data_IF_164249400155
#
_entry.id   IF_164249400155
#
_cell.length_a   1.000
_cell.length_b   1.000
_cell.length_c   1.000
_cell.angle_alpha   90.00
_cell.angle_beta   90.00
_cell.angle_gamma   90.00
#
_symmetry.space_group_name_H-M   'P 1'
#
loop_
_entity.id
_entity.type
_entity.pdbx_description
1 polymer ?
#
# COMPACT_ATOMS: atom_id res chain seq x y z
N UNK A 1 43.67 -33.22 24.88
CA UNK A 1 42.54 -33.42 25.56
C UNK A 1 41.17 -32.34 24.81
N UNK A 2 41.50 -31.56 24.17
CA UNK A 2 40.49 -31.17 23.26
C UNK A 2 39.34 -31.80 22.03
N UNK A 3 39.73 -32.71 21.87
CA UNK A 3 38.49 -33.39 20.96
C UNK A 3 37.14 -33.91 21.14
N UNK A 4 36.97 -34.47 22.61
CA UNK A 4 35.57 -34.45 23.02
C UNK A 4 35.09 -33.30 23.55
N UNK A 5 35.64 -32.34 23.69
CA UNK A 5 34.77 -31.28 24.32
C UNK A 5 34.44 -30.83 22.67
N UNK A 6 35.09 -30.35 22.06
CA UNK A 6 34.98 -29.93 20.21
C UNK A 6 34.01 -31.21 19.55
N UNK A 7 34.08 -32.51 19.56
CA UNK A 7 32.82 -33.13 19.54
C UNK A 7 31.66 -33.18 20.00
N UNK A 8 31.64 -32.75 20.88
CA UNK A 8 30.29 -32.40 22.13
C UNK A 8 29.74 -31.10 21.90
N UNK A 9 30.93 -30.10 21.29
CA UNK A 9 30.22 -28.62 21.03
C UNK A 9 29.69 -28.28 19.84
N UNK A 10 30.14 -29.50 18.69
CA UNK A 10 29.73 -29.05 17.68
C UNK A 10 27.93 -29.42 16.95
N UNK A 11 27.53 -30.40 17.72
CA UNK A 11 26.23 -30.78 17.50
C UNK A 11 25.16 -29.00 17.99
N UNK A 12 25.98 -29.46 19.41
CA UNK A 12 25.19 -28.10 20.26
C UNK A 12 25.11 -26.94 19.37
N UNK A 13 26.20 -26.49 19.03
CA UNK A 13 26.45 -25.38 18.53
C UNK A 13 25.50 -25.43 17.05
N UNK A 14 25.89 -26.57 16.03
CA UNK A 14 24.61 -26.47 14.82
C UNK A 14 23.29 -26.54 15.55
N UNK A 15 23.14 -27.19 16.28
CA UNK A 15 21.44 -27.20 17.11
C UNK A 15 21.18 -25.82 17.28
N UNK A 16 21.90 -24.66 17.96
CA UNK A 16 21.83 -23.64 17.91
C UNK A 16 21.14 -23.00 17.08
N UNK A 17 22.54 -22.89 16.10
CA UNK A 17 22.64 -21.92 15.17
C UNK A 17 21.18 -22.32 13.82
N UNK A 18 20.47 -23.73 14.12
CA UNK A 18 19.49 -24.00 13.23
C UNK A 18 18.13 -23.66 14.13
N UNK A 19 18.31 -23.76 15.35
CA UNK A 19 16.88 -22.93 16.15
C UNK A 19 16.98 -21.31 15.68
N UNK A 20 18.05 -20.51 15.59
CA UNK A 20 18.66 -19.33 15.21
C UNK A 20 18.12 -19.07 14.16
N UNK A 21 18.61 -20.11 13.08
CA UNK A 21 18.02 -19.76 11.65
C UNK A 21 16.89 -19.98 11.17
N UNK A 22 15.89 -20.77 11.95
CA UNK A 22 14.60 -20.87 12.04
C UNK A 22 13.70 -19.40 12.61
N UNK A 23 14.55 -19.34 13.59
CA UNK A 23 13.67 -17.85 13.94
C UNK A 23 14.00 -16.15 13.38
N UNK A 24 15.19 -16.65 12.97
CA UNK A 24 15.03 -15.58 11.52
C UNK A 24 14.46 -15.68 10.31
N UNK A 25 14.39 -16.32 9.83
CA UNK A 25 13.44 -17.09 8.87
C UNK A 25 12.06 -16.46 8.89
N UNK A 26 11.20 -17.46 10.39
CA UNK A 26 9.67 -16.45 10.79
C UNK A 26 9.86 -15.30 10.74
N UNK A 27 10.94 -14.59 11.55
CA UNK A 27 10.53 -13.56 11.90
C UNK A 27 10.79 -12.52 10.72
N UNK A 28 12.02 -12.88 9.29
CA UNK A 28 11.45 -11.97 8.44
C UNK A 28 10.18 -12.18 7.38
N UNK A 29 9.71 -13.88 7.55
CA UNK A 29 8.87 -13.80 6.92
C UNK A 29 7.48 -13.24 7.37
N UNK A 30 6.78 -13.21 8.74
CA UNK A 30 6.00 -12.43 9.49
C UNK A 30 6.27 -10.98 9.31
N UNK A 31 7.75 -10.56 9.17
CA UNK A 31 7.96 -9.01 8.42
C UNK A 31 7.62 -8.56 7.28
N UNK A 32 8.06 -9.35 6.02
CA UNK A 32 7.33 -9.38 4.94
C UNK A 32 6.04 -9.04 4.64
N UNK A 33 5.89 -10.32 5.44
CA UNK A 33 3.65 -10.32 5.13
C UNK A 33 3.02 -9.28 5.77
N UNK A 34 3.74 -8.54 7.14
CA UNK A 34 2.97 -7.48 7.37
C UNK A 34 3.31 -6.66 6.42
N UNK A 35 4.47 -6.37 6.10
CA UNK A 35 4.99 -5.26 5.06
C UNK A 35 3.44 -5.53 3.36
N UNK A 36 3.63 -6.30 3.09
CA UNK A 36 2.61 -7.12 2.17
C UNK A 36 1.41 -6.52 2.00
N UNK A 37 0.78 -6.71 3.75
CA UNK A 37 -0.41 -6.78 3.75
C UNK A 37 -0.39 -5.48 3.79
N UNK A 38 -0.27 -4.18 4.44
CA UNK A 38 -0.34 -3.25 4.23
C UNK A 38 -0.18 -2.06 2.48
N UNK A 39 0.47 -3.16 1.82
CA UNK A 39 0.74 -2.86 0.38
C UNK A 39 -0.63 -3.09 -0.70
N UNK A 40 -1.43 -4.18 0.53
CA UNK A 40 -2.43 -4.68 -0.42
C UNK A 40 -2.09 -5.56 -1.57
N UNK A 41 -0.87 -6.16 -0.84
CA UNK A 41 0.09 -7.32 -1.44
C UNK A 41 -0.73 -8.81 -0.47
N UNK A 42 -0.37 -9.93 -0.93
CA UNK A 42 -0.86 -11.01 -0.64
C UNK A 42 0.23 -11.60 0.61
N UNK A 43 -0.36 -11.73 1.80
CA UNK A 43 0.77 -11.96 2.85
C UNK A 43 1.71 -13.66 2.91
N UNK A 44 0.89 -14.31 2.42
CA UNK A 44 1.55 -15.60 2.30
C UNK A 44 3.00 -15.23 1.68
N UNK A 45 3.13 -14.77 0.86
CA UNK A 45 3.93 -14.25 -0.34
C UNK A 45 5.65 -14.16 0.48
N UNK A 46 5.84 -13.39 1.74
CA UNK A 46 6.38 -13.40 2.56
C UNK A 46 7.00 -14.66 3.25
N UNK A 47 6.04 -15.59 3.22
CA UNK A 47 6.77 -17.39 3.45
C UNK A 47 7.30 -17.46 2.55
N UNK A 48 7.70 -17.45 1.14
CA UNK A 48 8.42 -18.23 0.32
C UNK A 48 9.51 -17.62 0.17
N UNK A 49 10.74 -17.98 0.09
CA UNK A 49 12.08 -17.30 -0.14
C UNK A 49 12.44 -16.73 -1.23
N UNK A 50 12.21 -16.88 -2.58
CA UNK A 50 12.54 -16.68 -3.17
C UNK A 50 11.29 -15.79 -3.78
N UNK A 51 10.00 -15.91 -3.62
CA UNK A 51 8.93 -15.00 -3.69
C UNK A 51 8.83 -13.69 -2.86
N UNK A 52 9.10 -14.13 -1.49
CA UNK A 52 9.23 -12.83 -0.83
C UNK A 52 9.99 -11.40 -1.89
N UNK A 53 11.16 -12.08 -1.94
CA UNK A 53 12.37 -11.15 -2.83
C UNK A 53 11.78 -10.52 -4.07
N UNK A 54 11.42 -11.23 -4.68
CA UNK A 54 10.79 -11.32 -5.76
C UNK A 54 9.37 -10.51 -5.88
N UNK A 55 8.72 -10.44 -5.01
CA UNK A 55 7.56 -9.08 -5.13
C UNK A 55 7.84 -7.89 -3.95
N UNK A 56 9.05 -8.14 -3.47
CA UNK A 56 9.85 -6.76 -2.91
C UNK A 56 10.76 -5.61 -4.36
N UNK A 57 10.89 -6.69 -5.65
CA UNK A 57 11.55 -6.43 -6.78
C UNK A 57 10.69 -5.65 -7.20
N UNK A 58 9.37 -6.43 -7.65
CA UNK A 58 8.28 -6.20 -8.16
C UNK A 58 7.61 -4.68 -7.69
N UNK A 59 7.60 -4.73 -6.70
CA UNK A 59 7.27 -3.59 -5.67
C UNK A 59 7.85 -1.98 -5.92
N UNK A 60 9.59 -2.12 -6.09
CA UNK A 60 10.72 -1.79 -6.58
C UNK A 60 10.62 -1.23 -8.05
N UNK A 61 9.17 -2.32 -9.14
CA UNK A 61 9.47 -1.78 -10.60
C UNK A 61 10.20 -2.32 -11.34
N UNK A 62 10.84 -3.57 -10.60
CA UNK A 62 11.63 -4.74 -11.59
C UNK A 62 10.74 -5.72 -12.13
N UNK A 63 11.65 -6.58 -12.92
CA UNK A 63 11.12 -8.16 -13.18
C UNK A 63 11.13 -8.87 -11.79
N UNK A 64 10.19 -9.89 -11.30
CA UNK A 64 10.47 -10.63 -10.19
C UNK A 64 11.39 -11.96 -10.50
N UNK A 65 11.35 -11.88 -11.90
CA UNK A 65 12.15 -13.04 -12.31
C UNK A 65 13.59 -12.98 -11.94
N UNK A 66 14.16 -11.92 -11.99
CA UNK A 66 15.31 -11.40 -11.57
C UNK A 66 15.80 -12.08 -10.36
N UNK A 67 15.32 -11.71 -9.06
CA UNK A 67 15.62 -12.85 -7.86
C UNK A 67 16.42 -14.21 -8.05
N UNK A 68 15.97 -15.09 -9.31
CA UNK A 68 16.89 -16.46 -9.77
C UNK A 68 18.08 -15.70 -10.02
N UNK A 69 18.76 -15.04 -10.21
CA UNK A 69 20.33 -14.21 -10.47
C UNK A 69 20.64 -15.12 -8.94
N UNK A 70 20.01 -14.64 -7.83
CA UNK A 70 20.85 -15.83 -6.64
C UNK A 70 21.24 -16.70 -6.66
N UNK A 71 21.13 -17.70 -7.31
CA UNK A 71 21.08 -19.11 -7.69
C UNK A 71 22.84 -18.97 -8.42
N UNK A 72 23.04 -17.77 -8.96
CA UNK A 72 24.63 -17.82 -9.59
C UNK A 72 25.10 -16.96 -9.26
N UNK A 73 26.39 -17.70 -7.89
CA UNK A 73 26.93 -17.10 -6.88
C UNK A 73 27.93 -16.10 -7.00
N UNK A 74 28.61 -15.58 -5.92
CA UNK A 74 29.38 -14.18 -6.56
C UNK A 74 28.17 -13.19 -7.01
N UNK A 75 28.68 -12.68 -8.23
CA UNK A 75 28.03 -11.54 -8.72
C UNK A 75 26.54 -12.20 -9.53
N UNK A 76 25.80 -12.99 -8.96
CA UNK A 76 24.25 -12.73 -9.40
C UNK A 76 23.40 -12.54 -8.29
N UNK A 77 23.97 -12.96 -7.35
CA UNK A 77 23.67 -12.41 -5.69
C UNK A 77 24.03 -10.82 -5.15
N UNK A 78 25.27 -10.56 -5.85
CA UNK A 78 25.34 -9.08 -5.72
C UNK A 78 24.16 -8.32 -6.50
N UNK A 79 23.88 -8.45 -7.41
CA UNK A 79 23.10 -7.99 -8.92
C UNK A 79 21.86 -7.90 -7.73
N UNK A 80 21.62 -9.38 -7.36
CA UNK A 80 20.08 -9.55 -6.72
C UNK A 80 20.41 -8.29 -5.08
N UNK A 81 20.82 -8.24 -4.67
CA UNK A 81 20.92 -7.34 -3.28
C UNK A 81 20.61 -5.98 -3.94
N UNK A 82 21.67 -5.40 -4.97
CA UNK A 82 21.70 -3.73 -5.65
C UNK A 82 20.46 -3.71 -5.72
N UNK A 83 19.57 -4.65 -6.75
CA UNK A 83 18.29 -4.44 -7.29
C UNK A 83 17.17 -4.29 -5.69
N UNK A 84 17.28 -4.69 -4.72
CA UNK A 84 16.77 -5.38 -3.77
C UNK A 84 16.73 -3.99 -2.64
N UNK A 85 18.05 -3.57 -2.64
CA UNK A 85 18.27 -1.86 -2.26
C UNK A 85 17.78 -0.31 -3.05
N UNK A 86 17.52 -1.11 -4.57
CA UNK A 86 16.75 0.04 -5.77
C UNK A 86 15.58 0.09 -5.78
N UNK A 87 14.97 -1.11 -4.99
CA UNK A 87 13.27 -1.59 -4.54
C UNK A 87 13.19 -0.45 -3.63
N UNK A 88 13.81 -1.20 -2.58
CA UNK A 88 13.59 -0.67 -1.28
C UNK A 88 13.61 0.90 -1.17
N UNK A 89 14.48 1.60 -1.57
CA UNK A 89 14.61 3.29 -1.94
C UNK A 89 13.33 3.57 -3.13
N UNK A 90 12.75 2.94 -3.58
CA UNK A 90 11.64 3.23 -4.38
C UNK A 90 10.21 3.45 -3.55
N UNK A 91 10.75 1.93 -2.60
CA UNK A 91 9.01 1.95 -1.73
C UNK A 91 9.11 3.02 -0.23
N UNK A 92 10.75 2.75 -0.12
CA UNK A 92 10.44 4.03 1.40
C UNK A 92 9.44 5.26 1.63
N UNK A 93 9.80 5.92 -0.06
CA UNK A 93 8.75 7.40 -0.02
C UNK A 93 7.26 7.13 0.18
N UNK A 94 6.92 5.88 -0.15
CA UNK A 94 5.28 5.33 0.13
C UNK A 94 5.60 5.03 1.68
N UNK A 95 5.78 4.73 2.51
CA UNK A 95 5.78 4.91 4.03
C UNK A 95 6.28 6.37 4.50
N UNK A 96 6.39 7.14 3.55
CA UNK A 96 6.97 8.24 3.85
C UNK A 96 8.09 8.45 4.78
N UNK A 97 9.28 7.26 4.16
CA UNK A 97 10.80 7.41 4.72
C UNK A 97 11.35 7.76 3.87
N UNK A 98 13.19 8.51 4.45
CA UNK A 98 13.97 8.81 3.44
C UNK A 98 15.03 8.25 2.81
N UNK A 99 16.05 8.55 2.56
CA UNK A 99 17.18 7.34 2.13
C UNK A 99 18.14 6.88 2.73
N UNK A 100 18.05 7.68 4.42
CA UNK A 100 18.09 7.11 5.85
C UNK A 100 17.60 5.41 5.89
N UNK A 101 16.51 5.06 5.75
CA UNK A 101 15.82 3.86 5.74
C UNK A 101 16.01 3.21 4.69
N UNK A 102 16.93 3.59 3.26
CA UNK A 102 17.38 2.31 2.41
C UNK A 102 19.04 2.14 3.20
N UNK A 103 19.12 2.81 3.68
CA UNK A 103 20.56 2.53 3.95
C UNK A 103 20.80 0.98 5.19
N UNK A 104 19.43 1.41 5.81
CA UNK A 104 18.76 0.08 7.33
C UNK A 104 18.30 -0.82 6.12
N UNK A 105 17.90 -0.46 5.10
CA UNK A 105 17.34 -1.63 3.99
C UNK A 105 18.59 -2.23 3.52
N UNK A 106 19.68 -1.82 3.41
CA UNK A 106 20.86 -2.22 2.74
C UNK A 106 22.20 -3.41 3.64
N UNK A 107 21.80 -3.06 4.74
CA UNK A 107 22.63 -3.41 6.05
C UNK A 107 21.64 -4.57 6.48
N UNK A 108 20.76 -4.07 6.97
CA UNK A 108 19.63 -5.02 7.63
C UNK A 108 18.22 -5.01 7.48
N UNK A 109 18.02 -5.95 5.95
CA UNK A 109 17.25 -6.15 5.65
C UNK A 109 15.44 -6.41 6.54
N UNK A 110 15.96 -7.27 7.34
CA UNK A 110 14.95 -7.78 8.45
C UNK A 110 14.55 -6.73 9.10
N UNK A 111 14.84 -5.95 9.63
CA UNK A 111 14.83 -4.61 10.41
C UNK A 111 14.39 -3.74 9.51
N UNK A 112 14.29 -3.52 8.35
CA UNK A 112 13.50 -2.53 7.74
C UNK A 112 12.02 -3.04 7.25
N UNK A 113 12.21 -4.50 7.19
CA UNK A 113 10.71 -4.80 6.54
C UNK A 113 10.11 -5.09 8.07
N UNK A 114 10.52 -5.25 8.97
CA UNK A 114 10.22 -5.29 10.52
C UNK A 114 9.50 -3.66 11.01
N UNK A 115 9.97 -2.89 10.89
CA UNK A 115 9.79 -1.25 10.64
C UNK A 115 8.55 -1.06 9.99
N UNK A 116 8.70 -1.22 8.84
CA UNK A 116 7.39 -1.34 7.73
C UNK A 116 6.23 -1.88 7.78
N UNK A 117 6.70 -3.24 8.06
CA UNK A 117 5.56 -3.91 8.37
C UNK A 117 4.77 -3.69 9.64
N UNK A 118 5.43 -4.06 10.70
CA UNK A 118 4.49 -3.72 12.32
C UNK A 118 4.51 -2.08 12.72
N UNK A 119 5.22 -0.99 11.94
CA UNK A 119 5.45 0.29 12.20
C UNK A 119 3.98 1.01 12.01
N UNK A 120 3.77 1.92 12.71
CA UNK A 120 2.47 2.43 12.66
C UNK A 120 2.11 3.03 11.31
N UNK A 121 3.18 3.32 10.83
CA UNK A 121 2.74 4.30 8.97
C UNK A 121 1.94 3.50 8.35
N UNK A 122 1.12 4.36 7.86
CA UNK A 122 0.27 3.50 7.01
C UNK A 122 1.31 3.68 5.42
N UNK A 123 0.53 2.50 4.81
CA UNK A 123 1.04 2.61 3.06
C UNK A 123 0.10 4.15 2.93
N UNK A 124 1.44 5.15 2.07
CA UNK A 124 0.16 5.75 1.39
C UNK A 124 0.56 5.84 -0.12
N UNK A 125 0.98 5.28 -0.90
CA UNK A 125 1.23 4.23 -2.53
C UNK A 125 2.78 4.80 -2.65
N UNK A 126 3.44 4.61 -3.57
CA UNK A 126 4.83 5.32 -4.23
C UNK A 126 4.30 5.87 -5.35
N UNK A 127 4.92 7.28 -4.90
CA UNK A 127 4.45 8.25 -5.79
C UNK A 127 4.76 8.44 -6.65
N UNK A 128 3.92 8.16 -7.72
CA UNK A 128 3.84 7.70 -9.07
C UNK A 128 1.96 8.62 -9.21
N UNK A 129 1.83 9.86 -8.65
CA UNK A 129 0.96 10.88 -9.50
C UNK A 129 1.25 10.51 -11.37
N UNK A 130 0.77 9.07 -11.82
CA UNK A 130 0.29 9.38 -13.35
C UNK A 130 -0.52 9.21 -13.24
N UNK A 131 -1.61 10.11 -11.97
CA UNK A 131 -3.03 11.04 -12.66
C UNK A 131 -2.04 12.39 -13.29
N UNK A 132 -2.39 12.51 -14.44
CA UNK A 132 -2.19 13.76 -14.92
C UNK A 132 -2.34 14.98 -13.49
N UNK A 133 -1.71 16.26 -14.05
CA UNK A 133 -2.27 16.81 -13.01
C UNK A 133 -4.41 17.13 -12.43
N UNK A 134 -4.53 17.21 -11.94
CA UNK A 134 -6.16 16.97 -12.07
C UNK A 134 -6.26 18.87 -12.20
N UNK A 135 -6.93 19.41 -13.37
CA UNK A 135 -6.54 21.06 -13.97
C UNK A 135 -7.53 21.27 -12.41
N UNK A 136 -7.69 22.30 -12.10
CA UNK A 136 -8.93 23.03 -10.70
C UNK A 136 -9.88 22.25 -11.47
N UNK A 137 -10.53 21.65 -11.20
CA UNK A 137 -12.07 21.14 -11.43
C UNK A 137 -13.07 22.89 -11.36
N UNK A 138 -13.14 23.48 -12.55
CA UNK A 138 -14.30 24.32 -12.84
C UNK A 138 -15.37 24.17 -11.83
N UNK A 139 -15.87 25.05 -11.01
CA UNK A 139 -17.42 24.96 -10.09
C UNK A 139 -17.72 24.16 -11.36
N UNK A 140 -18.68 23.20 -11.11
CA UNK A 140 -19.65 22.61 -11.71
C UNK A 140 -20.82 23.87 -12.12
N UNK A 141 -21.51 24.40 -13.02
CA UNK A 141 -22.46 24.86 -12.69
C UNK A 141 -23.65 24.27 -12.25
N UNK A 142 -24.37 25.42 -11.62
CA UNK A 142 -25.21 25.22 -10.36
C UNK A 142 -26.44 24.23 -11.39
N UNK A 143 -26.77 23.41 -12.36
CA UNK A 143 -27.93 22.89 -12.77
C UNK A 143 -28.03 22.22 -12.23
N UNK A 144 -27.97 21.77 -11.11
CA UNK A 144 -28.64 20.95 -10.37
C UNK A 144 -29.76 22.18 -9.31
N UNK A 145 -29.57 23.45 -9.43
CA UNK A 145 -30.31 23.70 -8.29
C UNK A 145 -31.11 24.50 -9.55
N UNK A 146 -31.24 24.57 -10.78
CA UNK A 146 -32.26 24.79 -11.70
C UNK A 146 -33.02 23.80 -12.04
N UNK A 147 -33.12 22.46 -12.25
CA UNK A 147 -33.74 21.58 -11.57
C UNK A 147 -35.02 21.71 -10.28
N UNK A 148 -34.67 22.14 -9.47
CA UNK A 148 -35.01 22.14 -8.06
C UNK A 148 -35.73 23.36 -8.37
N UNK A 149 -35.82 24.47 -9.05
CA UNK A 149 -36.58 26.14 -8.83
C UNK A 149 -37.52 25.91 -10.30
N UNK A 150 -37.59 24.58 -10.70
CA UNK A 150 -38.98 24.26 -11.51
C UNK A 150 -39.98 23.45 -11.19
N UNK A 151 -39.44 23.00 -10.09
CA UNK A 151 -40.56 22.23 -9.55
C UNK A 151 -41.53 23.01 -8.40
N UNK A 152 -41.10 24.26 -7.79
CA UNK A 152 -41.70 25.25 -7.05
C UNK A 152 -43.55 25.17 -7.81
N UNK A 153 -44.56 25.22 -6.44
CA UNK A 153 -45.56 25.66 -7.13
C UNK A 153 -45.74 27.15 -7.23
N UNK A 154 -46.55 27.40 -8.64
CA UNK A 154 -46.65 28.99 -8.99
C UNK A 154 -47.90 29.45 -8.10
N UNK A 155 -47.36 30.33 -7.07
CA UNK A 155 -48.33 31.20 -6.67
C UNK A 155 -49.40 31.66 -7.43
N UNK A 156 -50.72 31.49 -7.27
CA UNK A 156 -51.64 32.83 -7.62
C UNK A 156 -51.58 33.87 -7.69
N UNK A 157 -51.74 34.54 -8.93
CA UNK A 157 -51.67 35.89 -9.13
C UNK A 157 -52.74 36.46 -8.85
N UNK A 158 -53.50 37.29 -8.35
CA UNK A 158 -54.21 38.15 -8.17
C UNK A 158 -54.30 39.50 -9.22
N UNK A 159 -55.78 38.09 -10.25
CA UNK A 159 -55.83 39.18 -11.49
C UNK A 159 -56.84 40.22 -11.05
N UNK A 160 -57.10 41.03 -11.52
CA UNK A 160 -57.91 42.31 -11.45
C UNK A 160 -59.28 41.90 -11.73
N UNK A 161 -60.17 42.21 -10.57
CA UNK A 161 -61.74 41.75 -10.15
C UNK A 161 -62.42 42.19 -11.37
N UNK A 162 -63.29 40.84 -11.66
CA UNK A 162 -63.87 40.85 -12.40
C UNK A 162 -65.61 41.05 -10.85
N UNK A 163 -66.75 42.10 -12.21
CA UNK A 163 -67.80 42.15 -11.30
C UNK A 163 -68.42 40.71 -11.14
N UNK A 164 -68.64 40.19 -10.07
CA UNK A 164 -70.23 39.41 -9.40
C UNK A 164 -71.22 39.39 -10.18
N UNK A 165 -71.25 37.82 -11.30
CA UNK A 165 -72.91 37.79 -11.68
C UNK A 165 -74.11 37.63 -10.42
N UNK A 166 -75.40 38.74 -10.68
CA UNK A 166 -76.12 38.85 -9.79
C UNK A 166 -77.15 37.59 -9.87
N UNK A 167 -77.43 37.22 -8.63
CA UNK A 167 -78.13 35.73 -8.95
C UNK A 167 -79.88 35.92 -8.30
N UNK A 168 -80.43 35.68 -9.17
CA UNK A 168 -82.54 35.91 -8.90
C UNK A 168 -82.49 34.84 -7.73
N UNK A 169 -83.58 35.23 -6.92
CA UNK A 169 -83.77 34.81 -5.93
C UNK A 169 -85.07 33.46 -6.27
N UNK A 170 -85.11 32.33 -5.81
CA UNK A 170 -85.68 31.34 -5.29
C UNK A 170 -87.00 31.50 -5.07
N UNK A 171 -88.09 31.34 -5.97
CA UNK A 171 -89.29 31.45 -5.51
C UNK A 171 -89.58 30.28 -4.75
N UNK A 172 -90.91 30.51 -3.73
CA UNK A 172 -91.05 29.99 -2.36
C UNK A 172 -91.76 28.41 -2.63
#
# INVERSE_FOLDING_TARGET
>A
MNSTIDASLAPLVGALAFVIAIALYVWMSLALSAMFRKMGEESWKGWVPFLNHATVLAWGGFNPWLVLLVLVPGIGALVVLVLLVISAHRINPGFGYGPGMTVLAALLFVVWASILGFGPTPWRGARHSTAPPVPPRPPLPATSAAFAASSAPVPPQAGPGLPAPAFPPLPP
#
